data_IF_325461078149
#
_entry.id   IF_325461078149
#
_cell.length_a   1.000
_cell.length_b   1.000
_cell.length_c   1.000
_cell.angle_alpha   90.00
_cell.angle_beta   90.00
_cell.angle_gamma   90.00
#
_symmetry.space_group_name_H-M   'P 1'
#
loop_
_entity.id
_entity.type
_entity.pdbx_description
1 polymer ?
#
# COMPACT_ATOMS: atom_id res chain seq x y z
N UNK A 1 17.86 -29.46 5.62
CA UNK A 1 17.88 -28.82 4.65
C UNK A 1 16.22 -28.75 4.25
N UNK A 2 15.36 -29.44 3.82
CA UNK A 2 13.94 -29.05 3.19
C UNK A 2 13.62 -28.32 4.45
N UNK A 3 13.25 -28.44 6.12
CA UNK A 3 12.54 -27.74 6.99
C UNK A 3 12.97 -25.94 6.58
N UNK A 4 14.41 -26.08 6.57
CA UNK A 4 15.33 -24.85 6.58
C UNK A 4 15.13 -23.79 5.69
N UNK A 5 15.10 -24.19 4.49
CA UNK A 5 14.39 -23.71 3.11
C UNK A 5 12.96 -23.35 3.43
N UNK A 6 12.38 -23.88 4.26
CA UNK A 6 10.53 -23.79 4.16
C UNK A 6 10.35 -22.85 5.07
N UNK A 7 11.08 -22.53 6.18
CA UNK A 7 11.08 -21.42 7.38
C UNK A 7 11.50 -20.05 6.66
N UNK A 8 12.75 -20.32 5.73
CA UNK A 8 13.73 -19.35 5.47
C UNK A 8 12.45 -18.16 4.34
N UNK A 9 12.12 -19.20 3.50
CA UNK A 9 10.85 -18.34 2.42
C UNK A 9 9.68 -18.05 3.28
N UNK A 10 8.84 -18.58 4.39
CA UNK A 10 8.27 -17.83 4.95
C UNK A 10 8.61 -17.01 5.48
N UNK A 11 10.10 -16.50 6.25
CA UNK A 11 10.20 -15.33 6.96
C UNK A 11 10.57 -14.42 5.46
N UNK A 12 10.81 -14.73 4.60
CA UNK A 12 10.90 -13.78 3.24
C UNK A 12 9.75 -12.92 3.26
N UNK A 13 8.80 -13.92 2.87
CA UNK A 13 7.25 -13.68 2.52
C UNK A 13 6.90 -13.00 3.69
N UNK A 14 6.85 -13.02 4.93
CA UNK A 14 6.40 -12.78 6.25
C UNK A 14 7.50 -11.13 6.34
N UNK A 15 8.45 -11.11 6.17
CA UNK A 15 9.13 -9.83 5.61
C UNK A 15 8.95 -8.73 4.37
N UNK A 16 8.16 -9.34 3.61
CA UNK A 16 7.38 -8.73 2.56
C UNK A 16 6.34 -7.92 3.37
N UNK A 17 5.79 -8.86 3.79
CA UNK A 17 4.77 -8.60 4.19
C UNK A 17 4.02 -7.43 5.25
N UNK A 18 5.55 -7.20 5.83
CA UNK A 18 5.79 -5.92 6.99
C UNK A 18 6.27 -4.89 6.27
N UNK A 19 6.47 -4.68 4.79
CA UNK A 19 6.67 -3.48 3.73
C UNK A 19 5.38 -2.84 3.73
N UNK A 20 4.05 -3.11 3.59
CA UNK A 20 3.52 -2.67 3.95
C UNK A 20 2.44 -1.87 4.97
N UNK A 21 3.03 -1.64 5.42
CA UNK A 21 2.95 -0.54 6.95
C UNK A 21 3.48 0.77 6.62
N UNK A 22 2.30 1.20 7.44
CA UNK A 22 2.20 2.87 6.83
C UNK A 22 1.87 3.49 5.63
N UNK A 23 1.51 2.24 5.25
CA UNK A 23 0.19 3.05 3.89
C UNK A 23 -1.07 3.98 4.64
N UNK A 24 -0.94 4.94 4.74
CA UNK A 24 -2.45 5.42 4.68
C UNK A 24 -3.57 5.11 3.73
N UNK A 25 -4.89 5.04 4.67
CA UNK A 25 -5.80 4.25 3.84
C UNK A 25 -6.34 5.54 4.08
N UNK A 26 -7.78 6.65 2.47
CA UNK A 26 -8.22 7.34 2.41
C UNK A 26 -9.09 7.27 1.35
N UNK A 27 -10.64 7.40 1.05
CA UNK A 27 -11.25 7.82 0.26
C UNK A 27 -11.57 8.24 -1.02
N UNK A 28 -11.84 8.09 -2.03
CA UNK A 28 -11.61 8.97 -3.18
C UNK A 28 -12.81 9.64 -3.28
N UNK A 29 -12.72 10.90 -3.04
CA UNK A 29 -13.37 12.01 -3.67
C UNK A 29 -13.76 12.13 -4.95
N UNK A 30 -13.07 12.77 -5.33
CA UNK A 30 -13.02 12.91 -7.39
C UNK A 30 -11.65 12.76 -7.96
N UNK A 31 -12.15 12.68 -9.31
CA UNK A 31 -11.04 13.00 -10.20
C UNK A 31 -10.47 14.28 -10.70
N UNK A 32 -9.56 14.39 -10.72
CA UNK A 32 -8.90 15.82 -10.74
C UNK A 32 -8.15 16.32 -12.32
N UNK A 33 -7.63 14.94 -12.64
CA UNK A 33 -7.11 14.59 -14.20
C UNK A 33 -6.49 12.88 -14.13
N UNK A 34 -6.31 12.67 -15.32
CA UNK A 34 -5.80 11.55 -15.72
C UNK A 34 -5.06 10.76 -14.92
N UNK A 35 -4.38 11.19 -13.83
CA UNK A 35 -2.73 10.90 -13.08
C UNK A 35 -3.12 10.75 -11.86
N UNK A 36 -4.40 12.37 -11.62
CA UNK A 36 -4.17 12.61 -10.12
C UNK A 36 -5.84 12.57 -9.66
N UNK A 37 -6.26 12.22 -8.37
CA UNK A 37 -7.17 11.98 -7.68
C UNK A 37 -7.09 12.85 -6.52
N UNK A 38 -8.51 13.12 -5.72
CA UNK A 38 -8.41 13.67 -4.85
C UNK A 38 -8.91 12.42 -3.59
N UNK A 39 -8.11 12.23 -2.61
CA UNK A 39 -8.23 11.34 -1.68
C UNK A 39 -8.76 12.42 -0.46
N UNK A 40 -9.82 11.89 0.80
CA UNK A 40 -10.04 11.85 1.80
C UNK A 40 -9.19 10.99 2.58
N UNK A 41 -7.74 11.63 3.72
CA UNK A 41 -7.13 10.30 4.49
C UNK A 41 -8.19 10.42 5.68
N UNK A 42 -8.55 8.96 6.22
CA UNK A 42 -9.07 8.66 7.54
C UNK A 42 -8.85 9.55 8.44
N UNK A 43 -7.64 10.56 8.73
CA UNK A 43 -7.52 11.41 9.61
C UNK A 43 -7.94 12.71 9.19
N UNK A 44 -9.05 12.88 8.44
CA UNK A 44 -9.82 14.04 8.05
C UNK A 44 -9.52 14.96 7.06
N UNK A 45 -7.65 15.22 6.81
CA UNK A 45 -7.45 16.18 5.57
C UNK A 45 -7.92 15.64 3.99
N UNK A 46 -7.61 16.37 3.27
CA UNK A 46 -7.66 15.64 1.38
C UNK A 46 -6.53 16.09 1.17
N UNK A 47 -5.94 15.46 0.22
CA UNK A 47 -4.82 14.93 -0.40
C UNK A 47 -4.87 14.74 -1.76
N UNK A 48 -4.07 15.64 -2.73
CA UNK A 48 -4.13 14.72 -4.10
C UNK A 48 -2.75 13.48 -4.53
N UNK A 49 -3.56 12.67 -5.19
CA UNK A 49 -2.73 11.74 -5.04
C UNK A 49 -2.52 10.99 -6.60
N UNK A 50 -1.54 10.69 -6.74
CA UNK A 50 -1.34 10.19 -8.07
C UNK A 50 -1.41 8.17 -8.30
N UNK A 51 -2.24 8.11 -9.60
CA UNK A 51 -2.91 6.86 -9.47
C UNK A 51 -1.42 5.89 -10.04
N UNK A 52 -0.88 5.18 -9.61
CA UNK A 52 -0.25 4.39 -10.45
C UNK A 52 -0.87 2.52 -10.45
N UNK A 53 -0.70 2.64 -11.97
CA UNK A 53 -1.44 1.27 -12.70
C UNK A 53 -0.14 0.56 -12.33
N UNK A 54 -1.31 -0.61 -12.19
CA UNK A 54 0.04 -2.02 -11.69
C UNK A 54 0.67 -2.83 -12.98
#
# INVERSE_FOLDING_TARGET
>A
LRNAKKEFSKTEDDLKSLQSVGQIIGEVLRPLDNERLIVKASSGPRYVVGCRSK
#
